data_IF_890179979122
#
_entry.id   IF_890179979122
#
_cell.length_a   1.000
_cell.length_b   1.000
_cell.length_c   1.000
_cell.angle_alpha   90.00
_cell.angle_beta   90.00
_cell.angle_gamma   90.00
#
_symmetry.space_group_name_H-M   'P 1'
#
loop_
_entity.id
_entity.type
_entity.pdbx_description
1 polymer ?
#
# COMPACT_ATOMS: atom_id res chain seq x y z
N UNK A 1 20.22 -6.31 3.87
CA UNK A 1 19.72 -6.88 5.67
C UNK A 1 18.83 -6.45 6.00
N UNK A 2 17.76 -7.45 6.03
CA UNK A 2 16.40 -6.99 6.28
C UNK A 2 16.15 -6.71 8.08
N UNK A 3 16.29 -4.83 8.14
CA UNK A 3 16.11 -4.22 9.56
C UNK A 3 15.26 -3.26 9.36
N UNK A 4 14.34 -3.22 8.53
CA UNK A 4 13.24 -2.23 9.08
C UNK A 4 12.05 -2.57 9.89
N UNK A 5 12.28 -3.44 10.54
CA UNK A 5 10.69 -3.11 11.88
C UNK A 5 11.29 -2.58 12.83
N UNK A 6 11.83 -1.66 12.94
CA UNK A 6 12.11 -0.85 14.58
C UNK A 6 11.58 0.43 13.89
N UNK A 7 10.10 0.84 14.89
CA UNK A 7 9.42 2.27 14.43
C UNK A 7 11.05 3.27 14.53
N UNK A 8 10.57 4.39 13.46
CA UNK A 8 11.69 5.57 12.62
C UNK A 8 12.02 4.54 11.42
N UNK A 9 12.83 3.63 11.32
CA UNK A 9 13.30 2.97 10.69
C UNK A 9 12.66 3.24 9.06
N UNK A 10 11.48 2.08 9.06
CA UNK A 10 10.37 2.15 8.14
C UNK A 10 9.84 3.79 7.43
N UNK A 11 9.49 4.56 8.55
CA UNK A 11 9.20 6.10 8.07
C UNK A 11 10.23 6.77 7.44
N UNK A 12 11.59 6.81 7.72
CA UNK A 12 12.89 7.35 6.74
C UNK A 12 12.90 6.82 5.53
N UNK A 13 12.93 5.44 5.70
CA UNK A 13 12.82 4.87 4.53
C UNK A 13 11.91 4.94 3.05
N UNK A 14 10.31 4.55 3.84
CA UNK A 14 9.17 4.98 3.09
C UNK A 14 9.40 6.44 2.27
N UNK A 15 9.33 7.40 3.56
CA UNK A 15 9.17 8.44 2.64
C UNK A 15 10.39 9.12 1.83
N UNK A 16 11.48 8.58 2.30
CA UNK A 16 12.54 8.92 0.95
C UNK A 16 12.42 8.57 -0.05
N UNK A 17 11.91 7.12 -0.22
CA UNK A 17 11.75 6.47 -1.61
C UNK A 17 10.40 7.25 -2.09
N UNK A 18 9.44 7.89 -1.93
CA UNK A 18 7.94 8.41 -2.17
C UNK A 18 8.75 9.94 -2.51
N UNK A 19 9.60 10.55 -1.92
CA UNK A 19 10.23 11.92 -2.40
C UNK A 19 11.03 11.72 -3.41
N UNK A 20 11.75 10.49 -3.70
CA UNK A 20 12.40 9.88 -4.57
C UNK A 20 11.89 9.91 -6.01
N UNK A 21 10.62 8.96 -5.77
CA UNK A 21 9.44 9.09 -7.14
C UNK A 21 8.89 9.98 -7.59
N UNK A 22 8.71 11.30 -6.84
CA UNK A 22 7.96 11.98 -6.86
C UNK A 22 8.79 13.22 -7.50
N UNK A 23 9.86 13.23 -7.20
CA UNK A 23 10.45 14.70 -7.62
C UNK A 23 10.77 15.24 -8.98
N UNK A 24 10.65 14.31 -9.52
CA UNK A 24 11.36 14.97 -11.16
C UNK A 24 9.15 15.12 -11.75
N UNK A 25 8.18 14.52 -10.74
CA UNK A 25 6.83 14.41 -11.72
C UNK A 25 6.03 15.73 -11.37
N UNK A 26 5.44 16.45 -12.83
CA UNK A 26 4.58 17.56 -12.53
C UNK A 26 3.13 16.69 -11.63
N UNK A 27 2.26 17.62 -10.91
CA UNK A 27 1.29 16.89 -10.21
C UNK A 27 0.47 16.58 -11.27
N UNK A 28 -0.38 16.79 -12.04
CA UNK A 28 -0.96 15.67 -13.28
C UNK A 28 -0.67 14.57 -14.09
N UNK A 29 1.05 14.03 -13.60
CA UNK A 29 1.53 13.21 -13.76
C UNK A 29 1.30 11.97 -12.91
N UNK A 30 2.06 12.60 -11.44
CA UNK A 30 1.93 12.20 -10.33
C UNK A 30 0.63 11.66 -10.11
N UNK A 31 -0.70 12.75 -9.99
CA UNK A 31 -2.01 11.81 -9.66
C UNK A 31 -2.80 10.95 -10.59
N UNK A 32 -2.18 10.23 -11.58
CA UNK A 32 -2.14 9.00 -12.42
C UNK A 32 -1.19 8.10 -11.75
N UNK A 33 -0.05 8.28 -10.93
CA UNK A 33 -0.21 7.16 -10.30
C UNK A 33 0.11 6.21 -9.71
N UNK A 34 0.04 4.91 -9.41
CA UNK A 34 0.00 3.98 -8.75
C UNK A 34 0.83 3.50 -7.57
N UNK A 35 0.80 3.77 -6.18
CA UNK A 35 1.80 2.69 -5.51
C UNK A 35 1.40 1.76 -4.55
N UNK A 36 2.36 0.83 -4.46
CA UNK A 36 2.39 -0.40 -4.02
C UNK A 36 3.47 -0.90 -2.40
N UNK A 37 2.56 -0.32 -1.71
CA UNK A 37 3.44 -0.49 -0.02
C UNK A 37 3.80 -2.11 -0.14
N UNK A 38 5.07 -2.21 -0.30
CA UNK A 38 5.50 -3.46 0.31
C UNK A 38 6.28 -4.20 1.31
N UNK A 39 5.85 -4.11 2.78
CA UNK A 39 6.72 -4.39 3.52
C UNK A 39 7.69 -5.55 3.48
N UNK A 40 8.64 -5.57 3.04
CA UNK A 40 9.83 -6.00 2.72
C UNK A 40 10.73 -7.08 3.97
N UNK A 41 10.25 -6.32 5.40
CA UNK A 41 10.44 -6.71 6.68
C UNK A 41 9.58 -8.03 6.97
N UNK A 42 8.13 -8.58 6.86
CA UNK A 42 7.12 -9.43 6.21
C UNK A 42 7.43 -10.58 5.43
N UNK A 43 8.71 -10.17 4.71
CA UNK A 43 8.88 -11.57 3.17
C UNK A 43 9.36 -12.59 4.36
N UNK A 44 9.08 -13.63 3.83
CA UNK A 44 9.48 -15.26 4.33
C UNK A 44 9.54 -15.51 6.05
N UNK A 45 9.26 -14.43 6.58
CA UNK A 45 8.94 -14.24 8.10
C UNK A 45 7.95 -14.85 8.51
N UNK A 46 6.96 -15.15 7.91
CA UNK A 46 5.42 -15.77 8.39
C UNK A 46 4.44 -14.55 8.79
N UNK A 47 5.30 -13.66 9.44
CA UNK A 47 4.36 -12.28 9.60
C UNK A 47 3.72 -11.42 9.19
N UNK A 48 3.23 -11.01 8.87
CA UNK A 48 2.37 -9.76 7.85
C UNK A 48 1.65 -8.60 8.99
N UNK A 49 1.75 -7.43 8.05
CA UNK A 49 1.25 -6.20 8.39
C UNK A 49 -0.14 -6.31 9.06
N UNK A 50 -0.60 -6.03 10.44
CA UNK A 50 -2.02 -6.00 9.96
C UNK A 50 -2.53 -4.83 9.82
N UNK A 51 -4.12 -4.71 9.39
CA UNK A 51 -4.47 -3.53 8.56
C UNK A 51 -4.02 -2.33 8.88
N UNK A 52 -3.85 -2.20 10.54
CA UNK A 52 -4.08 -1.19 10.94
C UNK A 52 -2.57 -0.35 10.56
N UNK A 53 -1.52 -1.03 10.71
CA UNK A 53 0.13 -0.57 10.30
C UNK A 53 -0.13 -0.55 8.56
N UNK A 54 -0.73 -1.41 7.94
CA UNK A 54 -0.25 -1.28 6.42
C UNK A 54 -1.19 0.00 6.27
N UNK A 55 -2.52 0.77 7.17
CA UNK A 55 -3.10 1.92 7.13
C UNK A 55 -2.08 2.77 7.62
N UNK A 56 -1.25 2.89 8.73
CA UNK A 56 -0.60 4.06 9.27
C UNK A 56 0.38 4.15 7.92
N UNK A 57 1.09 3.17 7.79
CA UNK A 57 2.23 3.23 6.64
C UNK A 57 1.82 3.91 4.90
N UNK A 58 0.38 3.53 4.51
CA UNK A 58 -0.34 4.66 3.41
C UNK A 58 -0.36 5.66 3.58
N UNK A 59 -0.69 5.51 5.03
CA UNK A 59 -1.20 7.34 5.38
C UNK A 59 0.29 7.93 5.34
N UNK A 60 0.83 7.88 5.79
CA UNK A 60 2.41 8.38 5.65
C UNK A 60 3.00 8.76 4.48
N UNK A 61 2.97 7.59 3.41
CA UNK A 61 3.07 7.68 1.88
C UNK A 61 2.04 9.21 1.35
N UNK A 62 0.51 8.91 1.29
CA UNK A 62 0.12 9.83 1.27
C UNK A 62 0.30 11.04 1.88
N UNK A 63 0.57 11.47 2.78
CA UNK A 63 1.03 12.33 3.37
C UNK A 63 2.29 13.17 3.16
N UNK A 64 3.04 12.33 2.77
CA UNK A 64 4.10 12.59 1.79
C UNK A 64 4.29 13.50 0.58
N UNK A 65 3.21 12.80 -0.53
CA UNK A 65 2.60 12.89 -1.48
C UNK A 65 2.31 14.22 -1.29
N UNK A 66 1.39 14.48 -0.32
CA UNK A 66 0.29 15.92 -0.40
C UNK A 66 1.67 16.80 0.27
N UNK A 67 2.72 16.69 1.08
CA UNK A 67 3.71 17.95 1.04
C UNK A 67 4.11 18.41 -0.16
N UNK A 68 4.68 17.26 -0.98
CA UNK A 68 5.47 17.81 -1.83
C UNK A 68 4.42 18.31 -3.28
N UNK A 69 2.88 17.49 -3.81
CA UNK A 69 2.17 18.31 -4.44
C UNK A 69 0.82 18.25 -4.61
N UNK A 70 0.46 19.06 -3.26
CA UNK A 70 -0.95 19.37 -2.69
C UNK A 70 -1.69 18.25 -2.65
N UNK A 71 -2.33 18.40 -1.26
CA UNK A 71 -3.59 17.39 -0.70
C UNK A 71 -4.52 16.59 -2.67
N UNK A 72 -4.78 17.80 -3.49
CA UNK A 72 -5.76 16.98 -4.37
C UNK A 72 -5.16 16.09 -5.27
N UNK A 73 -3.69 16.51 -5.51
CA UNK A 73 -2.70 15.41 -6.31
C UNK A 73 -2.67 14.15 -5.11
N UNK A 74 -2.61 14.11 -3.85
CA UNK A 74 -2.29 13.10 -3.26
C UNK A 74 -3.45 12.26 -2.95
N UNK A 75 -5.02 12.88 -3.29
CA UNK A 75 -5.98 12.43 -2.75
C UNK A 75 -6.09 11.55 -4.37
N UNK A 76 -5.84 11.82 -5.35
CA UNK A 76 -5.80 11.21 -6.59
C UNK A 76 -4.95 9.97 -7.13
N UNK A 77 -3.75 9.76 -6.07
CA UNK A 77 -2.70 8.94 -6.06
C UNK A 77 -3.19 7.53 -5.36
N UNK A 78 -3.73 6.22 -6.13
CA UNK A 78 -3.70 4.68 -5.73
C UNK A 78 -3.05 4.40 -5.13
N UNK A 79 -3.11 4.35 -3.35
CA UNK A 79 -1.90 3.34 -2.79
C UNK A 79 -2.40 2.08 -2.02
N UNK A 80 -1.81 1.16 -3.10
CA UNK A 80 -2.62 -0.10 -2.85
C UNK A 80 -1.72 -0.79 -1.46
N UNK A 81 -1.97 -2.11 -0.83
CA UNK A 81 -1.39 -2.70 -0.01
C UNK A 81 -0.37 -4.16 -0.49
N UNK A 82 0.70 -4.36 -0.73
CA UNK A 82 1.07 -5.22 -1.66
C UNK A 82 1.74 -6.47 -0.60
N UNK A 83 1.43 -6.95 0.43
CA UNK A 83 1.44 -7.79 1.62
C UNK A 83 1.04 -8.87 1.16
N UNK A 84 1.09 -10.09 2.19
CA UNK A 84 0.28 -11.27 1.96
C UNK A 84 -0.87 -11.19 1.86
N UNK A 85 -1.61 -11.13 0.58
CA UNK A 85 -2.63 -11.01 0.67
C UNK A 85 -3.06 -12.24 -0.14
N UNK A 86 -4.57 -12.27 0.45
CA UNK A 86 -4.99 -13.90 0.54
C UNK A 86 -7.00 -13.93 0.77
N UNK A 87 -7.37 -14.03 0.34
CA UNK A 87 -9.00 -14.41 0.52
C UNK A 87 -9.53 -14.43 1.48
N UNK A 88 -9.10 -15.06 2.61
CA UNK A 88 -9.03 -14.64 3.98
C UNK A 88 -8.94 -13.53 4.22
N UNK A 89 -8.03 -12.76 4.06
CA UNK A 89 -7.76 -11.54 4.65
C UNK A 89 -7.55 -9.72 4.19
N UNK A 90 -8.22 -10.29 2.77
CA UNK A 90 -8.29 -9.03 2.04
C UNK A 90 -9.31 -7.79 2.64
N UNK A 91 -10.35 -8.52 3.15
CA UNK A 91 -11.32 -7.50 3.39
C UNK A 91 -11.27 -6.80 4.52
N UNK A 92 -10.65 -6.95 5.81
CA UNK A 92 -9.65 -5.70 6.61
C UNK A 92 -8.92 -4.68 6.36
N UNK A 93 -8.20 -5.52 5.17
CA UNK A 93 -7.46 -4.02 4.38
C UNK A 93 -8.20 -3.00 3.67
N UNK A 94 -9.54 -3.91 2.63
CA UNK A 94 -10.24 -3.13 2.13
C UNK A 94 -11.01 -2.27 2.89
N UNK A 95 -11.04 -2.21 4.03
CA UNK A 95 -11.94 -1.17 5.11
C UNK A 95 -11.44 -0.58 5.81
N UNK A 96 -9.67 -0.13 5.38
CA UNK A 96 -8.98 0.94 5.99
C UNK A 96 -9.16 2.12 4.90
N UNK A 97 -9.04 2.78 5.67
CA UNK A 97 -9.82 4.75 5.16
C UNK A 97 -8.44 4.91 3.91
N UNK A 98 -7.69 4.48 3.88
CA UNK A 98 -6.08 4.95 3.20
C UNK A 98 -5.61 3.57 2.23
N UNK A 99 -6.21 2.61 2.71
CA UNK A 99 -5.85 1.39 1.34
C UNK A 99 -7.08 1.65 0.47
N UNK A 100 -6.37 1.82 -1.00
CA UNK A 100 -6.82 1.70 -2.41
C UNK A 100 -7.13 0.84 -3.00
N UNK A 101 -6.57 -0.88 -2.36
CA UNK A 101 -6.52 -1.34 -3.27
C UNK A 101 -5.57 -2.55 -3.09
N UNK A 102 -5.31 -3.33 -3.67
CA UNK A 102 -4.28 -4.66 -3.32
C UNK A 102 -3.15 -4.83 -4.84
N UNK A 103 -1.92 -5.04 -4.27
CA UNK A 103 -0.80 -6.14 -5.20
C UNK A 103 -0.96 -7.17 -4.62
N UNK A 104 -1.43 -8.16 -5.73
CA UNK A 104 -1.38 -9.55 -5.10
C UNK A 104 -0.39 -10.44 -6.12
N UNK A 105 0.15 -10.91 -4.86
CA UNK A 105 1.54 -12.00 -5.22
C UNK A 105 1.17 -13.50 -5.90
N UNK A 106 1.97 -14.09 -5.42
CA UNK A 106 1.18 -15.83 -5.21
C UNK A 106 0.06 -16.11 -5.65
N UNK A 107 -1.23 -15.58 -4.39
CA UNK A 107 -2.81 -16.14 -4.64
C UNK A 107 -2.95 -15.11 -6.31
N UNK A 108 -2.85 -14.31 -6.98
CA UNK A 108 -2.79 -14.22 -8.07
C UNK A 108 -3.03 -15.51 -9.58
N UNK A 109 -2.21 -16.46 -8.60
CA UNK A 109 -1.57 -17.64 -9.66
C UNK A 109 -2.61 -18.61 -10.08
N UNK A 110 -3.49 -18.60 -8.56
CA UNK A 110 -4.92 -19.40 -8.92
C UNK A 110 -5.77 -18.72 -9.14
N UNK A 111 -6.48 -18.59 -10.45
CA UNK A 111 -7.65 -18.18 -10.65
C UNK A 111 -8.72 -17.91 -9.59
N UNK A 112 -9.24 -19.24 -9.13
CA UNK A 112 -10.31 -19.26 -8.09
C UNK A 112 -9.93 -18.25 -6.83
N UNK A 113 -8.60 -18.28 -6.39
CA UNK A 113 -8.11 -17.66 -5.35
C UNK A 113 -8.38 -15.97 -5.51
N UNK A 114 -7.74 -15.70 -6.78
CA UNK A 114 -7.73 -14.62 -7.37
C UNK A 114 -9.40 -13.52 -7.19
N UNK A 115 -10.21 -14.47 -8.19
CA UNK A 115 -11.33 -14.41 -8.35
C UNK A 115 -12.10 -13.54 -6.82
N UNK A 116 -12.03 -15.12 -5.81
CA UNK A 116 -12.31 -14.85 -4.66
C UNK A 116 -12.03 -13.15 -3.70
N UNK A 117 -10.26 -12.92 -4.37
CA UNK A 117 -9.62 -11.75 -3.55
C UNK A 117 -10.41 -10.41 -4.31
N UNK A 118 -11.12 -10.59 -5.37
CA UNK A 118 -11.49 -9.30 -6.14
C UNK A 118 -12.74 -9.18 -5.55
N UNK A 119 -13.72 -10.25 -5.25
CA UNK A 119 -15.31 -10.36 -4.66
C UNK A 119 -14.98 -9.71 -3.48
N UNK A 120 -14.14 -10.28 -2.63
CA UNK A 120 -14.04 -9.63 -0.74
C UNK A 120 -13.75 -8.48 -1.78
N UNK A 121 -12.86 -7.62 -1.92
CA UNK A 121 -12.64 -6.38 -2.03
C UNK A 121 -13.64 -5.52 -2.41
N UNK A 122 -14.31 -5.53 -3.27
CA UNK A 122 -15.84 -5.09 -3.60
C UNK A 122 -16.83 -4.95 -2.43
N UNK A 123 -17.23 -5.98 -2.01
CA UNK A 123 -18.07 -5.57 -0.74
C UNK A 123 -17.64 -5.19 0.48
N UNK A 124 -16.13 -4.77 0.66
CA UNK A 124 -15.83 -3.83 1.75
C UNK A 124 -15.40 -2.63 1.41
N UNK A 125 -15.35 -2.43 -0.16
CA UNK A 125 -14.99 -0.60 -0.11
C UNK A 125 -16.09 0.23 -0.46
N UNK A 126 -17.90 -0.41 -0.66
CA UNK A 126 -19.14 -0.10 -0.14
C UNK A 126 -19.49 0.97 1.01
#
# INVERSE_FOLDING_TARGET
RIGGRRAGQTESVVTRQVRAAFQSLAAAAAGRAVIAYEPVWAIGTGEHASPEEANRVIRLIRDTVADMLGSETAAAVRILYGGSVKPDNIGPFMAQPEIDGALVGGASLDAKAFADIIQQAEVNAA
#
